data_IF_751785739854
#
_entry.id   IF_751785739854
#
_cell.length_a   1.000
_cell.length_b   1.000
_cell.length_c   1.000
_cell.angle_alpha   90.00
_cell.angle_beta   90.00
_cell.angle_gamma   90.00
#
_symmetry.space_group_name_H-M   'P 1'
#
loop_
_entity.id
_entity.type
_entity.pdbx_description
1 polymer ?
#
# COMPACT_ATOMS: atom_id res chain seq x y z
N UNK A 1 -42.17 -11.64 9.25
CA UNK A 1 -42.22 -12.39 8.49
C UNK A 1 -40.71 -12.55 7.82
N UNK A 2 -40.47 -14.09 8.34
CA UNK A 2 -39.13 -14.47 7.82
C UNK A 2 -39.02 -14.64 6.42
N UNK A 3 -38.30 -14.24 5.81
CA UNK A 3 -37.66 -14.51 4.44
C UNK A 3 -36.09 -15.36 4.81
N UNK A 4 -36.89 -16.67 4.00
CA UNK A 4 -35.76 -18.19 4.50
C UNK A 4 -34.47 -17.83 3.43
N UNK A 5 -33.98 -17.43 4.06
CA UNK A 5 -32.25 -17.47 3.32
C UNK A 5 -32.32 -18.80 2.25
N UNK A 6 -32.94 -17.97 1.15
CA UNK A 6 -32.34 -19.08 -0.07
C UNK A 6 -30.58 -18.99 -0.08
N UNK A 7 -29.91 -20.45 -0.04
CA UNK A 7 -28.79 -20.31 -0.27
C UNK A 7 -28.25 -19.82 -1.54
N UNK A 8 -27.91 -18.00 -1.55
CA UNK A 8 -27.60 -17.96 -2.46
C UNK A 8 -26.17 -18.44 -3.17
N UNK A 9 -25.38 -18.28 -4.34
CA UNK A 9 -24.24 -18.64 -4.58
C UNK A 9 -23.13 -17.11 -4.17
N UNK A 10 -23.57 -15.93 -3.45
CA UNK A 10 -23.13 -14.99 -3.02
C UNK A 10 -21.77 -14.96 -2.57
N UNK A 11 -20.73 -14.57 -3.04
CA UNK A 11 -19.44 -15.03 -2.92
C UNK A 11 -18.59 -13.62 -2.04
N UNK A 12 -19.80 -13.34 -1.37
CA UNK A 12 -19.91 -12.00 0.17
C UNK A 12 -20.28 -12.63 1.22
N UNK A 13 -19.61 -12.45 2.29
CA UNK A 13 -19.94 -12.69 4.02
C UNK A 13 -21.28 -11.80 3.94
N UNK A 14 -22.35 -12.56 4.63
CA UNK A 14 -23.42 -11.83 5.49
C UNK A 14 -22.64 -10.70 6.32
N UNK A 15 -22.17 -10.44 6.56
CA UNK A 15 -21.15 -9.55 7.90
C UNK A 15 -21.27 -8.16 6.67
N UNK A 16 -20.29 -8.72 5.26
CA UNK A 16 -19.55 -7.55 4.34
C UNK A 16 -21.27 -6.71 3.90
N UNK A 17 -22.17 -7.52 3.78
CA UNK A 17 -23.34 -7.29 3.26
C UNK A 17 -24.15 -6.12 4.64
N UNK A 18 -24.01 -6.38 5.89
CA UNK A 18 -24.44 -5.52 6.68
C UNK A 18 -23.62 -4.07 7.10
N UNK A 19 -22.78 -4.53 6.44
CA UNK A 19 -21.70 -3.11 6.54
C UNK A 19 -21.88 -2.13 5.18
N UNK A 20 -22.06 -2.82 3.85
CA UNK A 20 -22.09 -2.07 2.88
C UNK A 20 -23.31 -1.33 2.89
N UNK A 21 -24.57 -2.12 3.42
CA UNK A 21 -26.64 -1.74 3.88
C UNK A 21 -26.17 -0.62 4.80
N UNK A 22 -25.39 -0.74 5.83
CA UNK A 22 -24.56 0.43 7.10
C UNK A 22 -24.57 1.63 6.34
N UNK A 23 -23.34 1.55 5.76
CA UNK A 23 -22.76 2.68 4.62
C UNK A 23 -23.21 3.30 3.90
N UNK A 24 -23.98 2.48 3.07
CA UNK A 24 -25.16 3.03 1.89
C UNK A 24 -26.09 3.88 2.70
N UNK A 25 -27.21 3.63 4.13
CA UNK A 25 -27.81 4.12 4.94
C UNK A 25 -27.40 5.38 5.21
N UNK A 26 -25.86 5.40 5.67
CA UNK A 26 -25.20 6.62 6.37
C UNK A 26 -24.97 7.94 4.87
N UNK A 27 -25.17 6.96 3.53
CA UNK A 27 -24.55 8.00 2.38
C UNK A 27 -26.06 8.39 2.32
N UNK A 28 -27.20 7.92 1.99
CA UNK A 28 -28.19 8.59 1.84
C UNK A 28 -29.16 9.60 2.76
N UNK A 29 -28.57 9.68 4.02
CA UNK A 29 -29.17 10.44 5.09
C UNK A 29 -27.93 11.52 4.74
N UNK A 30 -26.48 11.46 4.58
CA UNK A 30 -25.72 12.38 4.20
C UNK A 30 -26.12 13.47 2.89
N UNK A 31 -26.84 12.48 2.03
CA UNK A 31 -27.14 13.60 0.76
C UNK A 31 -28.90 14.19 0.89
N UNK A 32 -29.15 13.47 2.04
CA UNK A 32 -30.60 14.26 2.05
C UNK A 32 -30.39 15.56 3.12
N UNK A 33 -29.10 15.59 4.22
CA UNK A 33 -28.35 16.47 4.92
C UNK A 33 -28.31 17.73 4.02
N UNK A 34 -27.41 16.96 2.77
CA UNK A 34 -26.85 18.58 2.05
C UNK A 34 -27.83 18.98 0.99
N UNK A 35 -28.82 18.43 0.73
CA UNK A 35 -30.07 18.71 0.15
C UNK A 35 -30.83 19.99 0.84
N UNK A 36 -30.37 20.50 2.33
CA UNK A 36 -30.69 20.82 3.82
C UNK A 36 -30.03 21.96 3.64
N UNK A 37 -28.83 22.03 3.68
CA UNK A 37 -27.48 22.66 4.10
C UNK A 37 -25.96 22.00 3.75
N UNK A 38 -25.06 22.91 3.01
CA UNK A 38 -24.51 22.83 2.04
C UNK A 38 -22.77 22.64 3.27
N UNK A 39 -22.62 21.66 3.66
CA UNK A 39 -21.17 21.46 4.40
C UNK A 39 -20.14 20.27 3.73
N UNK A 40 -18.85 21.23 3.84
CA UNK A 40 -17.78 20.87 2.69
C UNK A 40 -17.70 19.44 3.52
N UNK A 41 -17.36 18.54 4.62
CA UNK A 41 -17.25 17.86 5.88
C UNK A 41 -18.51 16.57 5.38
N UNK A 42 -19.33 17.46 5.29
CA UNK A 42 -20.55 16.17 5.00
C UNK A 42 -20.58 15.75 3.42
N UNK A 43 -20.59 16.99 2.70
CA UNK A 43 -19.71 16.95 1.15
C UNK A 43 -19.07 15.74 0.65
N UNK A 44 -17.70 16.07 1.21
CA UNK A 44 -16.63 15.19 1.45
C UNK A 44 -17.05 13.19 1.86
N UNK A 45 -17.41 13.30 2.82
CA UNK A 45 -17.88 11.86 3.15
C UNK A 45 -18.95 11.21 2.55
N UNK A 46 -20.35 12.19 1.61
CA UNK A 46 -20.92 11.96 1.06
C UNK A 46 -20.48 10.96 -0.52
N UNK A 47 -19.62 11.96 -0.89
CA UNK A 47 -18.46 11.62 -2.05
C UNK A 47 -17.66 10.47 -1.67
N UNK A 48 -17.33 10.16 -0.78
CA UNK A 48 -16.20 8.75 -0.22
C UNK A 48 -17.51 7.64 0.21
N UNK A 49 -18.28 7.52 0.10
CA UNK A 49 -19.77 6.45 0.40
C UNK A 49 -20.38 6.32 -1.11
N UNK A 50 -20.13 7.74 -1.39
CA UNK A 50 -20.95 7.32 -3.29
C UNK A 50 -21.23 5.80 -3.96
N UNK A 51 -19.67 5.46 -3.81
CA UNK A 51 -18.99 4.37 -4.86
C UNK A 51 -19.50 3.08 -4.37
N UNK A 52 -19.90 3.27 -3.01
CA UNK A 52 -20.14 1.77 -2.32
C UNK A 52 -21.49 1.51 -2.42
N UNK A 53 -22.56 2.80 -2.17
CA UNK A 53 -23.85 3.20 -2.15
C UNK A 53 -24.22 2.53 -4.02
N UNK A 54 -23.12 3.09 -4.60
CA UNK A 54 -23.96 2.77 -6.32
C UNK A 54 -23.57 1.26 -6.59
N UNK A 55 -22.70 0.68 -6.19
CA UNK A 55 -22.18 -0.79 -6.34
C UNK A 55 -23.35 -1.22 -5.85
N UNK A 56 -23.48 -1.48 -4.24
CA UNK A 56 -24.33 -2.04 -3.45
C UNK A 56 -25.12 -1.76 -4.32
N UNK A 57 -25.68 -0.85 -4.92
CA UNK A 57 -27.49 -1.23 -5.71
C UNK A 57 -27.31 -2.20 -7.41
N UNK A 58 -25.81 -2.00 -7.38
CA UNK A 58 -25.63 -2.68 -9.08
C UNK A 58 -25.82 -4.31 -8.60
N UNK A 59 -25.42 -4.62 -7.15
CA UNK A 59 -25.21 -6.45 -6.88
C UNK A 59 -26.33 -6.52 -6.25
N UNK A 60 -27.22 -5.90 -5.23
CA UNK A 60 -28.79 -5.79 -5.16
C UNK A 60 -29.85 -5.97 -6.46
N UNK A 61 -29.69 -5.47 -7.46
CA UNK A 61 -30.13 -5.77 -8.93
C UNK A 61 -30.17 -6.35 -9.33
N UNK A 62 -28.07 -7.06 -9.65
CA UNK A 62 -27.94 -8.23 -10.29
C UNK A 62 -28.48 -9.76 -9.08
N UNK A 63 -28.60 -9.56 -8.45
CA UNK A 63 -29.03 -10.49 -7.22
C UNK A 63 -30.66 -10.99 -7.00
N UNK A 64 -31.37 -9.70 -7.34
CA UNK A 64 -32.83 -9.86 -7.54
C UNK A 64 -33.55 -10.53 -9.16
N UNK A 65 -32.44 -9.88 -10.31
CA UNK A 65 -32.90 -10.60 -11.59
C UNK A 65 -32.65 -11.95 -11.85
N UNK A 66 -31.35 -12.72 -10.71
CA UNK A 66 -31.00 -14.10 -10.73
C UNK A 66 -32.49 -14.62 -9.55
N UNK A 67 -32.60 -14.41 -9.04
CA UNK A 67 -34.11 -14.54 -8.23
C UNK A 67 -35.52 -14.43 -9.22
N UNK A 68 -35.35 -13.38 -9.75
CA UNK A 68 -36.65 -13.43 -10.79
C UNK A 68 -36.31 -14.47 -12.18
N UNK A 69 -34.89 -14.69 -12.71
CA UNK A 69 -34.84 -15.40 -13.58
C UNK A 69 -34.84 -16.83 -13.51
N UNK A 70 -34.69 -17.29 -11.57
CA UNK A 70 -34.77 -18.69 -11.36
C UNK A 70 -36.25 -18.95 -11.28
N UNK A 71 -37.04 -18.04 -10.67
CA UNK A 71 -38.66 -18.11 -11.01
C UNK A 71 -39.41 -18.62 -11.90
N UNK A 72 -39.03 -17.94 -12.94
CA UNK A 72 -39.32 -17.75 -14.46
C UNK A 72 -38.83 -19.48 -14.93
N UNK A 73 -37.54 -20.13 -14.80
CA UNK A 73 -37.69 -20.84 -15.09
C UNK A 73 -37.94 -22.38 -14.42
N UNK A 74 -38.56 -21.99 -12.88
CA UNK A 74 -39.32 -22.77 -12.85
C UNK A 74 -40.69 -23.14 -12.68
N UNK A 75 -41.43 -22.08 -13.64
CA UNK A 75 -42.75 -21.41 -13.50
C UNK A 75 -43.19 -22.76 -14.92
N UNK A 76 -44.31 -23.22 -14.52
CA UNK A 76 -44.51 -24.35 -15.83
C UNK A 76 -45.18 -23.87 -16.96
N UNK A 77 -45.58 -22.67 -16.82
CA UNK A 77 -46.14 -21.90 -17.93
C UNK A 77 -45.61 -20.92 -18.46
N UNK A 78 -44.13 -21.10 -18.23
CA UNK A 78 -42.93 -20.06 -19.47
C UNK A 78 -42.93 -20.98 -20.21
N UNK A 79 -43.03 -20.54 -21.79
CA UNK A 79 -42.74 -20.35 -23.06
C UNK A 79 -41.78 -20.62 -23.18
N UNK A 80 -41.17 -21.72 -23.90
CA UNK A 80 -39.80 -22.20 -24.48
C UNK A 80 -38.68 -21.36 -24.99
N UNK A 81 -39.12 -20.22 -25.84
CA UNK A 81 -38.56 -19.19 -25.91
C UNK A 81 -38.13 -18.14 -24.72
N UNK A 82 -38.87 -18.09 -24.15
CA UNK A 82 -38.77 -17.19 -22.87
C UNK A 82 -37.69 -17.88 -21.59
N UNK A 83 -37.68 -19.35 -21.84
CA UNK A 83 -36.86 -20.00 -21.12
C UNK A 83 -35.55 -20.13 -21.31
N UNK A 84 -35.28 -20.05 -23.17
CA UNK A 84 -33.96 -20.20 -23.51
C UNK A 84 -33.28 -18.81 -23.17
N UNK A 85 -34.51 -17.75 -23.65
CA UNK A 85 -34.02 -16.08 -22.68
C UNK A 85 -33.39 -15.79 -21.36
N UNK A 86 -34.27 -16.66 -20.85
CA UNK A 86 -33.83 -16.26 -19.18
C UNK A 86 -32.76 -17.54 -18.89
N UNK A 87 -32.54 -18.81 -19.53
CA UNK A 87 -30.91 -19.42 -19.26
C UNK A 87 -30.14 -18.68 -19.50
N UNK A 88 -30.15 -17.71 -20.59
CA UNK A 88 -28.83 -16.90 -21.42
C UNK A 88 -28.40 -15.55 -20.19
N UNK A 89 -29.70 -15.42 -19.52
CA UNK A 89 -29.77 -13.81 -19.46
C UNK A 89 -29.57 -14.53 -17.91
N UNK A 90 -29.86 -15.55 -17.21
CA UNK A 90 -29.50 -16.04 -16.14
C UNK A 90 -27.31 -16.06 -15.54
N UNK A 91 -27.03 -17.20 -17.17
CA UNK A 91 -25.43 -16.93 -17.22
C UNK A 91 -24.84 -16.29 -17.36
N UNK A 92 -25.35 -15.07 -17.98
CA UNK A 92 -24.68 -13.56 -17.94
C UNK A 92 -24.53 -12.82 -16.69
N UNK A 93 -25.91 -12.99 -15.98
CA UNK A 93 -25.74 -12.54 -14.64
C UNK A 93 -25.02 -12.90 -13.24
N UNK A 94 -25.14 -14.54 -13.53
CA UNK A 94 -24.05 -14.61 -13.01
C UNK A 94 -22.71 -15.13 -13.09
N UNK A 95 -21.95 -14.62 -14.00
CA UNK A 95 -20.75 -14.22 -14.51
C UNK A 95 -20.34 -12.98 -14.15
N UNK A 96 -21.68 -11.82 -14.06
CA UNK A 96 -20.88 -10.57 -13.84
C UNK A 96 -21.41 -10.39 -12.36
N UNK A 97 -22.10 -11.10 -11.64
CA UNK A 97 -22.21 -11.19 -9.54
C UNK A 97 -20.79 -11.29 -9.02
N UNK A 98 -19.43 -11.97 -9.44
CA UNK A 98 -18.13 -11.90 -8.64
C UNK A 98 -17.30 -11.08 -9.14
N UNK A 99 -17.57 -10.25 -10.11
CA UNK A 99 -16.71 -9.21 -10.77
C UNK A 99 -17.56 -7.82 -10.05
N UNK A 100 -18.78 -8.13 -9.68
CA UNK A 100 -19.41 -6.91 -9.06
C UNK A 100 -19.19 -6.90 -7.43
N UNK A 101 -19.02 -8.38 -6.72
CA UNK A 101 -18.77 -8.33 -5.58
C UNK A 101 -17.53 -8.55 -5.12
N UNK A 102 -16.50 -8.15 -5.85
CA UNK A 102 -15.26 -8.07 -5.86
C UNK A 102 -14.51 -6.48 -6.11
N UNK A 103 -15.84 -5.88 -7.08
CA UNK A 103 -15.51 -4.09 -7.06
C UNK A 103 -16.28 -3.57 -5.40
N UNK A 104 -17.33 -4.70 -4.40
CA UNK A 104 -17.68 -4.26 -3.60
C UNK A 104 -16.83 -4.30 -2.28
N UNK A 105 -16.25 -5.34 -2.38
CA UNK A 105 -15.45 -5.72 -1.05
C UNK A 105 -14.02 -4.68 -1.46
N UNK A 106 -13.25 -4.58 -2.66
CA UNK A 106 -12.38 -3.40 -3.11
C UNK A 106 -12.93 -1.87 -2.23
N UNK A 107 -14.37 -1.66 -2.59
CA UNK A 107 -15.19 -0.51 -2.31
C UNK A 107 -15.55 0.05 -1.02
N UNK A 108 -15.39 -1.10 -0.22
CA UNK A 108 -15.46 -1.32 1.26
C UNK A 108 -14.43 -1.25 2.44
N UNK A 109 -13.00 -1.34 1.66
CA UNK A 109 -11.78 -0.93 2.41
C UNK A 109 -11.67 -0.16 2.63
N UNK A 110 -11.45 0.88 3.93
CA UNK A 110 -10.76 2.36 3.80
C UNK A 110 -9.54 2.81 2.96
N UNK A 111 -9.89 3.81 2.45
CA UNK A 111 -8.72 3.99 1.64
C UNK A 111 -7.82 4.56 2.51
N UNK A 112 -6.08 3.81 2.29
CA UNK A 112 -5.71 3.99 3.37
C UNK A 112 -4.72 5.74 3.82
N UNK A 113 -4.66 6.36 4.71
CA UNK A 113 -4.70 7.89 4.71
C UNK A 113 -4.00 8.61 3.63
N UNK A 114 -2.63 7.66 3.22
CA UNK A 114 -2.00 8.49 2.50
C UNK A 114 -1.69 7.52 1.13
N UNK A 115 -2.83 7.41 0.89
CA UNK A 115 -3.20 6.69 -0.92
C UNK A 115 -3.15 7.76 -1.74
N UNK A 116 -3.09 8.88 -1.97
CA UNK A 116 -3.38 9.94 -2.65
C UNK A 116 -1.90 10.40 -2.32
N UNK A 117 -1.14 10.32 -1.69
CA UNK A 117 0.23 11.37 -1.41
C UNK A 117 1.07 10.59 -2.48
N UNK A 118 2.34 11.54 -2.76
CA UNK A 118 3.71 11.09 -3.35
C UNK A 118 3.97 10.30 -2.08
N UNK A 119 5.49 9.68 -2.57
CA UNK A 119 6.15 8.93 -1.75
C UNK A 119 7.86 8.81 -1.60
N UNK A 120 8.34 8.48 -0.80
CA UNK A 120 9.44 8.34 -0.23
C UNK A 120 9.64 6.43 -0.46
N UNK A 121 10.48 6.22 -1.61
CA UNK A 121 11.39 4.88 -1.32
C UNK A 121 13.03 5.06 -1.15
N UNK A 122 13.01 4.19 -0.38
CA UNK A 122 14.27 4.43 0.55
C UNK A 122 14.55 2.87 0.28
N UNK A 123 15.59 2.42 -0.38
CA UNK A 123 16.68 1.11 -0.72
C UNK A 123 17.56 1.21 0.73
N UNK A 124 17.93 -0.36 0.90
CA UNK A 124 18.75 -0.17 2.11
C UNK A 124 19.66 -1.78 1.45
N UNK A 125 20.81 -1.97 1.46
CA UNK A 125 21.38 -3.08 1.42
C UNK A 125 21.14 -4.00 3.33
N UNK A 126 20.69 -5.07 2.80
CA UNK A 126 20.82 -5.48 4.03
C UNK A 126 21.46 -6.86 4.62
N UNK A 127 21.30 -8.30 5.26
CA UNK A 127 22.47 -9.23 5.09
C UNK A 127 23.18 -9.43 3.26
N UNK A 128 24.23 -9.51 3.38
CA UNK A 128 25.13 -10.68 2.04
C UNK A 128 26.37 -9.11 1.44
N UNK A 129 27.06 -8.88 2.31
CA UNK A 129 27.95 -8.26 1.87
C UNK A 129 27.79 -7.12 0.86
N UNK A 130 28.64 -7.03 -0.34
CA UNK A 130 28.70 -6.61 -2.12
C UNK A 130 27.75 -7.23 -2.52
N UNK A 131 27.15 -8.20 -2.42
CA UNK A 131 26.00 -9.03 -3.42
C UNK A 131 25.29 -8.29 -3.18
N UNK A 132 24.44 -7.90 -1.83
CA UNK A 132 23.19 -7.12 -1.31
C UNK A 132 23.68 -5.94 -2.01
N UNK A 133 24.95 -5.09 -1.86
CA UNK A 133 24.56 -3.62 -2.39
C UNK A 133 24.57 -3.33 -3.79
N UNK A 134 25.34 -4.61 -4.37
CA UNK A 134 24.75 -4.77 -6.00
C UNK A 134 23.32 -4.99 -6.41
N UNK A 135 22.77 -5.97 -5.90
CA UNK A 135 21.29 -5.87 -5.97
C UNK A 135 20.72 -5.20 -5.34
N UNK A 136 20.68 -3.87 -4.60
CA UNK A 136 20.36 -3.04 -4.16
C UNK A 136 20.07 -1.82 -4.99
N UNK A 137 21.50 -2.02 -6.23
CA UNK A 137 21.58 -0.72 -7.00
C UNK A 137 20.38 -1.77 -8.42
N UNK A 138 20.48 -2.53 -8.63
CA UNK A 138 19.66 -3.35 -9.72
C UNK A 138 17.77 -3.25 -8.83
N UNK A 139 17.65 -3.27 -7.65
CA UNK A 139 16.45 -2.46 -7.40
C UNK A 139 16.13 -1.16 -7.82
N UNK A 140 17.41 -0.48 -7.15
CA UNK A 140 17.28 1.03 -7.56
C UNK A 140 16.87 0.81 -9.30
N UNK A 141 17.99 0.60 -10.32
CA UNK A 141 17.08 0.77 -11.47
C UNK A 141 15.88 0.28 -11.89
N UNK A 142 15.05 -0.68 -11.37
CA UNK A 142 13.88 -1.87 -11.42
C UNK A 142 12.89 -0.52 -11.88
N UNK A 143 13.05 -0.15 -9.79
CA UNK A 143 12.06 1.39 -9.49
C UNK A 143 11.97 2.42 -10.43
N UNK A 144 12.73 2.66 -10.62
CA UNK A 144 13.10 3.79 -11.91
C UNK A 144 12.18 3.65 -13.35
N UNK A 145 12.95 2.57 -13.65
CA UNK A 145 12.43 2.21 -14.56
C UNK A 145 10.97 2.06 -14.84
N UNK A 146 10.01 1.10 -14.00
CA UNK A 146 8.26 0.69 -13.65
C UNK A 146 8.53 2.64 -13.36
N UNK A 147 8.58 3.47 -12.44
CA UNK A 147 7.79 4.34 -12.11
C UNK A 147 7.97 5.33 -13.40
N UNK A 148 9.16 5.16 -14.12
CA UNK A 148 9.15 5.95 -15.74
C UNK A 148 7.97 5.03 -17.11
N UNK A 149 8.01 4.32 -16.71
CA UNK A 149 7.10 3.67 -17.82
C UNK A 149 5.73 3.96 -17.23
N UNK A 150 5.48 4.22 -15.58
CA UNK A 150 3.92 4.59 -15.56
C UNK A 150 3.73 5.72 -15.93
N UNK A 151 4.73 6.89 -15.89
CA UNK A 151 4.58 8.40 -16.51
C UNK A 151 4.43 9.11 -14.75
N UNK A 152 5.11 8.34 -14.10
CA UNK A 152 5.23 8.71 -12.37
C UNK A 152 6.38 9.31 -12.74
N UNK A 153 7.01 10.78 -11.81
CA UNK A 153 8.44 11.34 -12.18
C UNK A 153 9.22 11.01 -10.86
N UNK A 154 10.47 9.98 -11.32
CA UNK A 154 10.70 9.04 -10.37
C UNK A 154 12.41 10.47 -10.40
N UNK A 155 12.75 11.11 -8.74
CA UNK A 155 13.78 12.20 -8.59
C UNK A 155 14.69 11.45 -7.44
N UNK A 156 15.66 10.94 -7.47
CA UNK A 156 16.84 10.68 -6.66
C UNK A 156 17.37 11.54 -5.85
N UNK A 157 16.83 11.37 -4.67
CA UNK A 157 17.23 12.10 -3.39
C UNK A 157 18.91 12.37 -3.24
N UNK A 158 19.11 10.80 -2.75
CA UNK A 158 19.83 10.38 -2.63
C UNK A 158 20.41 8.82 -2.76
N UNK A 159 21.61 9.05 -3.19
CA UNK A 159 21.98 7.89 -3.71
C UNK A 159 24.13 7.96 -3.33
N UNK A 160 23.86 6.84 -2.44
CA UNK A 160 25.13 6.69 -2.36
C UNK A 160 25.83 5.09 -2.47
N UNK A 161 26.59 5.51 -3.48
CA UNK A 161 27.54 4.41 -3.55
C UNK A 161 29.01 3.74 -3.06
N UNK A 162 29.35 2.55 -2.87
CA UNK A 162 30.88 2.42 -1.75
C UNK A 162 31.77 2.50 -3.09
N UNK A 163 32.83 3.24 -3.05
CA UNK A 163 33.63 2.78 -3.65
C UNK A 163 34.70 1.73 -3.87
N UNK A 164 34.69 0.97 -4.77
CA UNK A 164 34.72 -0.19 -4.97
C UNK A 164 35.44 -0.72 -6.73
N UNK A 165 35.86 -1.75 -6.97
CA UNK A 165 35.97 -2.34 -8.53
C UNK A 165 34.85 -2.18 -8.98
N UNK A 166 33.71 -2.35 -8.68
CA UNK A 166 32.14 -2.05 -9.69
C UNK A 166 31.67 -0.32 -9.01
N UNK A 167 31.31 0.42 -9.30
CA UNK A 167 30.91 1.82 -8.57
C UNK A 167 28.91 1.66 -8.76
N UNK A 168 28.74 0.17 -8.69
CA UNK A 168 27.59 -0.02 -8.70
C UNK A 168 26.96 -0.88 -7.52
N UNK A 169 27.85 0.00 -6.12
CA UNK A 169 27.68 -1.20 -5.36
C UNK A 169 26.38 0.12 -4.33
N UNK A 170 25.48 -0.21 -4.22
CA UNK A 170 24.70 0.48 -3.05
C UNK A 170 24.61 0.68 -2.02
N UNK A 171 25.28 1.64 -0.74
CA UNK A 171 24.77 1.62 0.47
C UNK A 171 23.73 2.13 0.73
N UNK A 172 22.55 3.46 -0.09
CA UNK A 172 21.61 3.39 0.20
C UNK A 172 21.09 4.37 -0.86
N UNK A 173 19.97 4.22 -1.18
CA UNK A 173 19.31 4.96 -2.29
C UNK A 173 17.78 5.71 -1.37
N UNK A 174 17.36 7.11 -1.71
CA UNK A 174 16.15 7.87 -1.61
C UNK A 174 15.68 8.09 -3.05
N UNK A 175 14.12 7.64 -3.42
CA UNK A 175 13.45 7.89 -4.27
C UNK A 175 12.66 8.83 -4.03
N UNK A 176 12.23 10.03 -4.52
CA UNK A 176 10.79 10.58 -4.68
C UNK A 176 10.34 10.55 -6.00
N UNK A 177 9.00 10.11 -5.23
CA UNK A 177 7.99 10.55 -6.27
C UNK A 177 7.19 11.06 -6.38
N UNK A 178 6.98 12.32 -6.65
CA UNK A 178 6.01 13.72 -6.34
C UNK A 178 4.70 13.07 -7.33
N UNK A 179 4.48 12.04 -8.01
CA UNK A 179 3.05 11.86 -8.10
C UNK A 179 1.82 11.62 -7.23
N UNK A 180 0.81 11.96 -7.19
CA UNK A 180 -0.57 12.15 -6.53
C UNK A 180 -0.90 10.48 -6.58
N UNK A 181 -0.93 9.75 -5.76
CA UNK A 181 -1.10 8.46 -5.39
C UNK A 181 0.04 7.50 -5.68
N UNK A 182 0.84 7.98 -5.55
CA UNK A 182 2.42 7.11 -5.95
C UNK A 182 2.72 6.42 -4.49
N UNK A 183 2.72 6.99 -2.92
CA UNK A 183 1.94 5.94 -2.01
C UNK A 183 1.47 5.02 -2.56
N UNK A 184 0.27 4.63 -2.52
CA UNK A 184 -0.61 3.30 -2.90
C UNK A 184 -0.23 2.56 -3.79
N UNK A 185 0.28 2.79 -4.80
CA UNK A 185 0.87 2.33 -6.16
C UNK A 185 1.95 0.85 -5.10
N UNK A 186 3.12 1.98 -4.70
CA UNK A 186 4.55 1.42 -4.40
C UNK A 186 4.19 0.82 -2.77
N UNK A 187 3.51 1.10 -1.93
CA UNK A 187 3.52 0.56 -0.77
C UNK A 187 3.30 -1.44 -0.63
N UNK A 188 2.62 -1.62 -1.83
CA UNK A 188 2.91 -3.06 -1.71
C UNK A 188 4.46 -3.47 -1.87
N UNK A 189 5.32 -2.68 -2.02
CA UNK A 189 6.62 -3.17 -2.31
C UNK A 189 8.06 -2.84 -0.86
N UNK A 190 6.99 -2.10 0.45
CA UNK A 190 7.49 -2.23 1.67
C UNK A 190 7.72 -3.62 1.90
N UNK A 191 8.90 -4.21 2.68
CA UNK A 191 9.71 -4.88 2.92
C UNK A 191 11.15 -5.91 3.11
N UNK A 192 11.27 -6.70 2.93
CA UNK A 192 12.44 -7.69 2.42
C UNK A 192 12.51 -8.25 1.39
N UNK A 193 12.84 -8.38 0.46
CA UNK A 193 13.29 -8.41 -0.96
C UNK A 193 14.97 -9.23 -0.58
N UNK A 194 14.60 -10.41 -1.44
CA UNK A 194 15.70 -11.93 -1.32
C UNK A 194 16.56 -11.89 -2.86
N UNK A 195 17.28 -12.23 -2.59
CA UNK A 195 18.21 -12.64 -3.66
C UNK A 195 18.98 -14.02 -3.64
N UNK A 196 18.86 -14.79 -4.61
CA UNK A 196 19.41 -16.28 -4.47
C UNK A 196 20.31 -16.18 -5.67
N UNK A 197 21.24 -16.05 -6.04
CA UNK A 197 22.44 -16.19 -7.36
C UNK A 197 23.78 -16.61 -6.53
N UNK A 198 24.65 -16.61 -7.78
CA UNK A 198 26.09 -17.10 -8.02
C UNK A 198 26.47 -15.42 -8.12
N UNK A 199 27.01 -15.12 -6.94
CA UNK A 199 27.69 -13.95 -7.10
C UNK A 199 29.09 -13.83 -8.09
N UNK A 200 28.85 -12.37 -9.06
CA UNK A 200 30.41 -12.07 -9.56
C UNK A 200 31.33 -12.51 -8.80
N UNK A 201 31.32 -12.38 -7.92
CA UNK A 201 32.83 -12.40 -6.62
C UNK A 201 33.14 -13.56 -6.52
N UNK A 202 32.11 -14.82 -6.46
CA UNK A 202 32.48 -16.08 -6.24
C UNK A 202 32.90 -17.03 -7.20
N UNK A 203 34.65 -17.27 -7.14
CA UNK A 203 35.01 -18.65 -7.55
C UNK A 203 34.69 -19.80 -7.53
N UNK A 204 33.84 -20.58 -6.61
CA UNK A 204 33.65 -21.72 -6.53
C UNK A 204 31.71 -21.89 -6.77
N UNK A 205 31.22 -21.46 -7.63
CA UNK A 205 30.22 -21.45 -8.09
C UNK A 205 28.77 -21.57 -7.13
N UNK A 206 29.16 -20.68 -5.98
CA UNK A 206 28.24 -21.55 -4.67
C UNK A 206 26.94 -20.28 -4.89
N UNK A 207 25.48 -20.54 -4.71
CA UNK A 207 24.48 -19.78 -4.38
C UNK A 207 24.67 -19.51 -3.24
N UNK A 208 24.83 -17.64 -3.55
CA UNK A 208 24.32 -17.28 -2.12
C UNK A 208 23.11 -16.18 -2.02
N UNK A 209 22.84 -16.12 -0.60
CA UNK A 209 21.16 -15.33 -0.59
C UNK A 209 21.51 -13.93 0.57
N UNK A 210 21.23 -13.12 -0.26
CA UNK A 210 21.57 -11.84 0.01
C UNK A 210 20.24 -11.19 0.16
N UNK A 211 20.22 -10.49 0.67
CA UNK A 211 18.68 -9.25 1.59
C UNK A 211 18.73 -7.81 1.11
N UNK A 212 17.72 -7.32 0.76
CA UNK A 212 17.50 -5.77 0.41
C UNK A 212 16.38 -5.26 1.06
N UNK A 213 16.59 -4.20 2.01
CA UNK A 213 14.96 -3.66 2.73
C UNK A 213 14.92 -2.67 1.94
N UNK A 214 13.35 -2.38 1.56
CA UNK A 214 12.32 -1.67 0.77
C UNK A 214 11.75 -0.92 1.71
N UNK A 215 11.36 0.36 1.99
CA UNK A 215 10.55 1.00 2.75
C UNK A 215 10.30 2.49 1.63
N UNK A 216 8.91 2.31 2.30
CA UNK A 216 8.04 3.55 1.02
C UNK A 216 7.03 4.01 2.25
N UNK A 217 7.53 5.28 1.89
CA UNK A 217 7.07 6.37 3.04
C UNK A 217 6.27 7.36 2.45
N UNK A 218 5.04 8.03 3.12
CA UNK A 218 4.75 8.94 2.11
C UNK A 218 5.10 10.21 2.19
N UNK A 219 5.49 11.21 1.12
CA UNK A 219 5.85 12.47 0.94
C UNK A 219 4.94 13.50 1.26
N UNK A 220 5.35 14.45 2.04
CA UNK A 220 3.93 15.44 2.24
C UNK A 220 4.52 16.27 1.65
N UNK A 221 3.18 17.18 0.39
CA UNK A 221 4.10 18.46 -0.18
C UNK A 221 4.04 19.51 0.93
N UNK A 222 5.18 20.42 0.40
CA UNK A 222 4.82 21.46 1.41
C UNK A 222 4.14 22.78 1.35
N UNK A 223 3.70 23.16 0.08
CA UNK A 223 2.62 23.96 -0.54
C UNK A 223 1.17 23.45 0.18
N UNK A 224 0.98 24.66 1.22
CA UNK A 224 -0.40 24.63 1.67
C UNK A 224 -1.16 24.37 0.76
N UNK A 225 -1.84 23.58 0.23
CA UNK A 225 -2.60 23.49 -0.93
C UNK A 225 -3.89 22.49 -0.08
N UNK A 226 -5.08 22.43 -0.56
CA UNK A 226 -6.29 21.76 0.23
C UNK A 226 -6.35 20.31 0.98
N UNK A 227 -5.13 19.65 0.65
CA UNK A 227 -4.51 18.74 1.17
C UNK A 227 -4.32 18.66 3.07
N UNK A 228 -3.62 20.01 3.07
CA UNK A 228 -3.32 20.11 4.76
C UNK A 228 -4.38 20.22 5.44
N UNK A 229 -5.57 20.26 5.30
CA UNK A 229 -7.46 20.08 6.19
C UNK A 229 -7.43 19.05 6.44
N UNK A 230 -7.17 18.15 6.01
CA UNK A 230 -6.97 16.90 6.27
C UNK A 230 -5.64 15.93 6.91
N UNK A 231 -4.75 16.80 6.81
CA UNK A 231 -3.37 16.26 7.61
C UNK A 231 -2.80 17.98 8.74
N UNK A 232 -3.64 17.39 9.58
CA UNK A 232 -3.02 18.78 10.42
C UNK A 232 -2.16 18.78 11.15
N UNK A 233 -1.08 19.28 10.99
CA UNK A 233 0.62 18.93 11.18
C UNK A 233 0.62 19.99 12.66
N UNK A 234 -0.39 21.07 13.30
CA UNK A 234 -0.74 21.79 14.17
C UNK A 234 -1.23 21.09 15.17
N UNK A 235 -2.28 20.28 14.50
CA UNK A 235 -3.18 19.49 15.91
C UNK A 235 -2.23 18.80 16.67
N UNK A 236 -1.96 19.07 18.38
CA UNK A 236 -0.90 18.03 18.93
C UNK A 236 -1.64 16.06 18.93
N UNK A 237 -3.42 16.45 18.28
CA UNK A 237 -3.91 14.69 18.74
C UNK A 237 -3.72 14.41 17.08
N UNK A 238 -3.25 15.00 15.88
CA UNK A 238 -2.78 14.34 14.36
C UNK A 238 -1.98 13.36 14.87
N UNK A 239 -1.65 12.43 13.95
CA UNK A 239 -0.36 11.34 13.94
C UNK A 239 0.67 12.15 13.25
N UNK A 240 0.25 13.19 12.69
CA UNK A 240 1.50 13.49 11.98
C UNK A 240 2.32 15.17 12.55
N UNK A 241 1.69 15.48 13.71
CA UNK A 241 2.04 16.46 14.60
C UNK A 241 3.74 15.81 15.14
N UNK A 242 4.46 16.78 14.81
CA UNK A 242 6.26 16.21 15.78
C UNK A 242 6.16 18.03 16.35
N UNK A 243 6.37 17.80 18.05
CA UNK A 243 6.82 19.34 18.69
C UNK A 243 8.03 19.50 18.25
N UNK A 244 8.23 20.82 17.45
CA UNK A 244 9.48 21.29 17.41
C UNK A 244 10.10 20.95 18.59
N UNK A 245 10.03 21.31 19.71
CA UNK A 245 10.84 20.74 21.18
C UNK A 245 11.86 19.84 20.95
N UNK A 246 10.76 18.75 20.66
CA UNK A 246 11.26 17.44 20.58
C UNK A 246 12.37 16.89 19.52
N UNK A 247 12.68 17.80 18.87
CA UNK A 247 13.21 17.73 17.36
C UNK A 247 15.00 18.17 17.71
N UNK A 248 16.14 17.74 18.19
CA UNK A 248 16.84 18.44 18.14
C UNK A 248 17.92 18.37 16.52
N UNK A 249 17.89 19.69 16.48
CA UNK A 249 18.45 20.28 14.91
C UNK A 249 19.98 20.68 15.55
N UNK A 250 20.83 19.40 14.67
CA UNK A 250 22.40 19.64 14.70
C UNK A 250 22.56 20.05 12.74
N UNK A 251 23.41 20.94 12.87
CA UNK A 251 24.23 21.66 11.66
C UNK A 251 25.57 20.87 11.33
N UNK A 252 26.24 20.40 10.24
CA UNK A 252 27.27 19.47 10.40
C UNK A 252 27.90 20.09 8.42
N UNK A 253 28.95 19.57 8.39
CA UNK A 253 29.82 20.00 7.09
C UNK A 253 29.30 18.59 6.75
N UNK A 254 28.78 18.61 5.29
CA UNK A 254 28.69 17.78 4.24
C UNK A 254 29.82 16.61 4.06
N UNK A 255 29.70 15.49 4.30
CA UNK A 255 30.73 14.43 4.23
C UNK A 255 30.68 14.32 2.68
N UNK A 256 32.10 13.90 2.00
CA UNK A 256 32.38 12.97 0.88
C UNK A 256 33.39 13.78 -0.16
N UNK A 257 33.72 13.52 -0.86
CA UNK A 257 34.93 14.13 -1.95
C UNK A 257 34.24 15.46 -2.03
N UNK A 258 34.83 16.65 -2.43
CA UNK A 258 33.89 18.00 -2.58
C UNK A 258 35.31 19.17 -2.34
N UNK A 259 35.36 19.90 -3.25
CA UNK A 259 35.90 21.58 -2.54
C UNK A 259 35.63 22.15 -1.45
N UNK A 260 36.16 23.48 -1.55
CA UNK A 260 36.58 24.02 -0.56
C UNK A 260 35.07 24.39 0.26
N UNK A 261 33.85 24.53 -0.61
CA UNK A 261 32.67 24.80 0.18
C UNK A 261 32.22 23.44 0.45
N UNK A 262 32.19 22.18 0.36
CA UNK A 262 31.61 21.00 0.95
C UNK A 262 32.95 21.52 2.56
N UNK A 263 34.13 22.15 2.21
CA UNK A 263 34.63 21.30 3.27
C UNK A 263 34.93 22.76 4.65
N UNK A 264 33.82 23.91 4.44
CA UNK A 264 34.01 25.22 4.97
C UNK A 264 32.47 25.25 5.18
N UNK A 265 31.56 25.23 4.69
CA UNK A 265 29.99 25.15 4.70
C UNK A 265 29.15 24.04 5.32
N UNK A 266 28.42 24.72 6.66
CA UNK A 266 27.47 23.71 7.35
C UNK A 266 26.19 23.57 6.96
N UNK A 267 26.33 22.79 5.24
CA UNK A 267 24.91 22.77 4.66
C UNK A 267 24.36 21.55 5.08
N UNK A 268 24.81 20.39 5.83
CA UNK A 268 24.16 19.58 6.15
C UNK A 268 23.27 19.28 7.20
N UNK A 269 22.37 18.82 7.18
CA UNK A 269 21.29 18.74 8.52
C UNK A 269 20.80 17.38 9.15
N UNK A 270 21.32 17.19 10.16
CA UNK A 270 20.74 16.00 11.16
C UNK A 270 19.33 16.60 12.26
N UNK A 271 18.60 15.71 12.10
CA UNK A 271 17.62 15.93 12.94
C UNK A 271 17.18 14.78 14.06
N UNK A 272 17.25 14.72 15.17
CA UNK A 272 16.82 13.69 15.82
C UNK A 272 15.37 14.17 16.48
N UNK A 273 14.56 13.15 16.71
CA UNK A 273 13.34 12.86 17.30
C UNK A 273 13.68 12.23 18.38
N UNK A 274 13.90 13.07 20.09
CA UNK A 274 14.36 12.59 21.28
C UNK A 274 13.78 11.75 21.81
N UNK A 275 11.96 11.54 22.18
CA UNK A 275 11.23 10.57 22.23
C UNK A 275 11.23 8.95 21.69
N UNK A 276 11.58 8.89 20.20
CA UNK A 276 11.66 7.63 19.34
C UNK A 276 13.16 7.72 18.93
N UNK A 277 14.33 8.43 19.65
CA UNK A 277 15.69 8.49 18.85
C UNK A 277 15.93 8.18 17.18
N UNK A 278 14.46 8.41 16.91
CA UNK A 278 14.61 8.34 15.28
C UNK A 278 15.70 9.49 15.07
N UNK A 279 16.66 9.49 14.21
CA UNK A 279 17.54 10.23 13.23
C UNK A 279 17.69 10.18 11.79
N UNK A 280 17.44 11.44 10.98
CA UNK A 280 17.55 12.12 9.45
C UNK A 280 18.21 13.01 9.58
N UNK A 281 19.59 12.63 8.84
CA UNK A 281 20.84 13.21 7.90
C UNK A 281 20.36 13.50 6.58
N UNK A 282 20.23 14.88 6.07
CA UNK A 282 20.11 15.58 4.78
C UNK A 282 21.10 16.04 4.44
N UNK A 283 21.89 15.89 3.70
CA UNK A 283 23.56 17.01 2.95
C UNK A 283 23.40 16.89 1.12
N UNK A 284 22.44 16.69 0.97
CA UNK A 284 21.89 16.66 -1.01
C UNK A 284 21.95 17.58 -1.55
N UNK A 285 21.92 19.40 -0.84
CA UNK A 285 21.59 20.17 -1.27
C UNK A 285 22.57 21.27 -1.32
N UNK A 286 23.05 22.09 -1.73
CA UNK A 286 24.14 23.65 -1.53
C UNK A 286 23.34 23.94 -0.04
N UNK A 287 22.08 24.34 -0.60
CA UNK A 287 21.13 25.16 0.42
C UNK A 287 20.69 24.25 1.68
N UNK A 288 21.44 24.96 2.77
CA UNK A 288 21.30 24.22 4.55
C UNK A 288 19.20 24.44 4.42
N UNK A 289 18.58 25.29 4.29
CA UNK A 289 17.32 25.68 3.94
C UNK A 289 16.62 24.64 3.57
N UNK A 290 17.26 24.28 2.12
CA UNK A 290 16.25 22.73 1.30
C UNK A 290 16.52 21.78 1.67
N UNK A 291 17.68 21.27 2.83
CA UNK A 291 18.35 20.56 3.18
C UNK A 291 17.37 19.83 4.81
N UNK A 292 17.63 21.28 5.37
CA UNK A 292 16.20 21.46 6.37
C UNK A 292 14.62 21.01 6.48
N UNK A 293 14.21 21.80 4.96
CA UNK A 293 13.26 21.44 4.69
C UNK A 293 12.56 19.69 4.34
N UNK A 294 13.73 19.41 3.52
CA UNK A 294 13.48 17.80 3.01
C UNK A 294 13.80 17.12 4.61
N UNK A 295 14.72 17.38 5.47
CA UNK A 295 14.78 16.23 6.59
C UNK A 295 13.64 16.82 7.55
N UNK A 296 13.16 17.60 7.37
CA UNK A 296 11.90 17.84 7.93
C UNK A 296 10.43 16.40 7.84
N UNK A 297 10.58 16.69 6.09
CA UNK A 297 9.49 15.97 5.81
C UNK A 297 9.73 14.46 5.94
N UNK A 298 10.96 13.98 5.85
CA UNK A 298 11.46 12.52 5.79
C UNK A 298 11.09 11.95 7.14
N UNK A 299 11.20 13.28 8.58
CA UNK A 299 11.28 12.95 10.50
C UNK A 299 9.48 12.59 10.16
N UNK A 300 9.04 13.50 9.48
CA UNK A 300 7.46 13.16 9.97
C UNK A 300 6.84 11.78 8.81
N UNK A 301 7.34 11.44 7.81
CA UNK A 301 7.25 10.16 6.94
C UNK A 301 7.32 9.10 7.98
N UNK A 302 8.64 9.41 8.85
CA UNK A 302 9.11 8.05 9.63
C UNK A 302 8.43 8.10 10.68
N UNK A 303 7.88 9.39 11.59
CA UNK A 303 6.74 9.03 12.60
C UNK A 303 6.05 8.65 12.43
N UNK A 304 5.18 8.89 11.23
CA UNK A 304 3.54 8.30 11.01
C UNK A 304 3.89 7.43 10.91
N UNK A 305 4.87 6.69 10.19
CA UNK A 305 4.40 5.04 9.51
C UNK A 305 4.99 3.95 10.84
N UNK A 306 5.68 4.91 11.72
CA UNK A 306 5.66 4.06 13.46
C UNK A 306 5.15 4.13 14.33
N UNK A 307 3.89 5.49 14.38
CA UNK A 307 3.04 5.00 14.77
C UNK A 307 1.76 4.43 14.26
N UNK A 308 1.71 4.44 13.24
CA UNK A 308 0.86 3.32 12.06
C UNK A 308 0.84 1.89 12.96
N UNK A 309 1.84 1.63 12.80
CA UNK A 309 3.07 0.39 12.53
C UNK A 309 2.54 -0.22 14.08
N UNK A 310 2.58 0.55 14.72
CA UNK A 310 2.26 0.34 16.30
C UNK A 310 0.96 0.13 16.64
N UNK A 311 0.20 0.82 16.18
CA UNK A 311 -1.77 1.29 16.12
C UNK A 311 -2.38 -0.64 15.47
N UNK A 312 -1.41 -0.75 14.24
CA UNK A 312 -1.85 -2.00 13.99
C UNK A 312 -1.06 -3.15 14.44
N UNK A 313 0.21 -3.23 15.07
CA UNK A 313 0.53 -4.48 16.32
C UNK A 313 -0.38 -4.42 17.12
N UNK A 314 -1.14 -3.47 18.00
CA UNK A 314 -1.78 -3.31 18.94
C UNK A 314 -2.99 -4.13 18.66
N UNK A 315 -3.57 -3.56 17.27
CA UNK A 315 -4.97 -4.11 16.70
C UNK A 315 -4.53 -5.64 16.57
N UNK A 316 -3.02 -6.14 16.20
CA UNK A 316 -3.41 -7.57 15.73
C UNK A 316 -2.86 -8.44 17.39
N UNK A 317 -2.42 -7.71 18.16
CA UNK A 317 -2.16 -7.71 19.33
C UNK A 317 -3.67 -8.31 20.18
N UNK A 318 -4.42 -7.08 20.24
CA UNK A 318 -5.97 -8.07 20.22
C UNK A 318 -6.44 -8.81 19.72
N UNK A 319 -6.30 -8.53 18.42
CA UNK A 319 -7.31 -9.55 17.71
C UNK A 319 -6.81 -11.26 18.10
N UNK A 320 -5.55 -11.38 18.08
CA UNK A 320 -5.14 -12.87 18.53
C UNK A 320 -5.57 -13.15 19.54
N UNK A 321 -5.48 -12.40 20.64
CA UNK A 321 -6.13 -12.65 21.99
C UNK A 321 -8.03 -13.21 22.04
N UNK A 322 -8.25 -12.67 20.73
CA UNK A 322 -9.47 -12.67 20.60
C UNK A 322 -10.17 -14.28 19.52
N UNK A 323 -8.88 -14.45 19.12
CA UNK A 323 -9.34 -15.69 17.68
C UNK A 323 -7.91 -16.63 18.32
N UNK A 324 -7.91 -16.97 19.20
CA UNK A 324 -7.28 -18.01 20.10
C UNK A 324 -5.97 -18.63 18.77
N UNK A 325 -5.21 -18.11 18.68
CA UNK A 325 -3.78 -19.11 17.87
C UNK A 325 -3.93 -19.51 16.52
N UNK A 326 -4.49 -18.40 15.57
CA UNK A 326 -4.27 -18.09 14.47
C UNK A 326 -3.17 -17.59 13.87
N UNK A 327 -2.16 -18.29 13.20
CA UNK A 327 -1.02 -17.46 12.77
C UNK A 327 -0.03 -16.83 13.34
N UNK A 328 0.84 -17.62 13.83
CA UNK A 328 2.49 -17.66 13.44
C UNK A 328 3.01 -16.79 12.73
N UNK A 329 2.92 -15.65 12.20
CA UNK A 329 3.54 -14.83 11.19
C UNK A 329 4.74 -14.35 12.27
N UNK A 330 5.97 -14.89 11.58
CA UNK A 330 7.32 -14.57 12.41
C UNK A 330 7.67 -14.11 11.58
N UNK A 331 8.71 -13.24 12.71
CA UNK A 331 9.46 -12.08 12.16
C UNK A 331 10.64 -12.67 11.39
N UNK A 332 10.90 -12.12 10.11
CA UNK A 332 12.56 -12.34 8.78
C UNK A 332 11.64 -12.59 8.09
N UNK A 333 9.94 -11.97 7.62
CA UNK A 333 9.64 -12.26 6.48
C UNK A 333 10.23 -11.69 5.51
N UNK A 334 11.14 -12.38 4.37
CA UNK A 334 11.06 -11.89 2.85
C UNK A 334 9.93 -11.95 2.32
N UNK A 335 9.36 -10.87 1.70
CA UNK A 335 7.90 -10.39 1.09
C UNK A 335 8.22 -11.15 -0.07
N UNK A 336 9.33 -11.01 -0.89
CA UNK A 336 9.60 -11.62 -2.01
C UNK A 336 11.16 -12.00 -2.16
N UNK A 337 11.38 -13.71 -2.96
CA UNK A 337 12.59 -13.96 -3.62
C UNK A 337 12.90 -13.70 -4.99
N UNK A 338 13.97 -13.27 -5.28
CA UNK A 338 14.40 -13.42 -6.75
C UNK A 338 15.33 -14.62 -7.13
N UNK A 339 15.26 -15.65 -7.82
CA UNK A 339 15.97 -16.64 -8.21
C UNK A 339 16.55 -16.57 -9.78
N UNK A 340 17.85 -16.21 -9.58
CA UNK A 340 18.06 -16.25 -10.87
C UNK A 340 18.97 -17.76 -11.72
N UNK A 341 19.16 -18.45 -10.46
CA UNK A 341 19.47 -19.73 -11.69
C UNK A 341 18.09 -20.49 -11.97
N UNK A 342 16.74 -20.28 -11.50
CA UNK A 342 15.70 -20.45 -12.01
C UNK A 342 14.75 -19.75 -13.11
N UNK A 343 15.45 -18.67 -13.09
CA UNK A 343 14.86 -17.28 -13.52
C UNK A 343 13.30 -16.61 -13.07
N UNK A 344 12.97 -17.08 -11.73
CA UNK A 344 12.04 -16.46 -10.95
C UNK A 344 11.57 -15.99 -10.11
N UNK A 345 10.37 -15.02 -9.74
CA UNK A 345 10.24 -14.45 -8.86
C UNK A 345 8.85 -14.68 -8.35
N UNK A 346 9.33 -14.98 -6.53
CA UNK A 346 8.24 -15.32 -5.84
C UNK A 346 8.17 -14.74 -4.96
N UNK A 347 6.52 -13.65 -4.97
CA UNK A 347 6.13 -13.34 -3.81
C UNK A 347 5.19 -14.22 -2.89
N UNK A 348 5.91 -13.94 -1.45
CA UNK A 348 5.58 -14.99 -0.24
C UNK A 348 4.43 -14.69 0.63
N UNK A 349 3.81 -13.44 0.65
CA UNK A 349 2.13 -13.11 0.78
C UNK A 349 1.27 -13.42 -0.13
N UNK A 350 1.36 -13.65 -1.38
CA UNK A 350 0.40 -14.26 -2.25
C UNK A 350 0.69 -15.47 -3.00
N UNK A 351 1.88 -15.97 -3.04
CA UNK A 351 2.28 -17.32 -3.52
C UNK A 351 2.48 -17.41 -4.93
N UNK A 352 2.07 -16.16 -5.42
CA UNK A 352 2.35 -16.33 -7.02
C UNK A 352 4.03 -16.21 -7.37
N UNK A 353 3.95 -16.87 -8.17
CA UNK A 353 5.53 -17.19 -8.93
C UNK A 353 5.26 -16.97 -10.67
N UNK A 354 6.40 -15.49 -10.99
CA UNK A 354 6.25 -15.65 -12.11
C UNK A 354 7.86 -15.83 -13.00
N UNK A 355 7.70 -16.20 -14.10
CA UNK A 355 8.85 -16.91 -14.46
C UNK A 355 8.97 -15.84 -15.63
N UNK A 356 10.37 -15.38 -15.65
CA UNK A 356 10.93 -13.91 -16.52
C UNK A 356 11.65 -12.91 -15.44
N UNK A 357 12.57 -13.36 -14.64
CA UNK A 357 13.46 -12.47 -14.11
C UNK A 357 13.85 -10.59 -14.73
N UNK A 358 14.59 -11.19 -15.68
CA UNK A 358 14.43 -9.72 -16.64
C UNK A 358 13.49 -9.00 -16.77
N UNK A 359 12.54 -9.56 -17.41
CA UNK A 359 11.19 -8.44 -17.54
C UNK A 359 10.83 -7.49 -16.25
N UNK A 360 11.16 -8.39 -14.95
CA UNK A 360 10.61 -8.14 -13.45
C UNK A 360 11.19 -6.32 -13.39
N UNK A 361 12.96 -7.33 -13.41
CA UNK A 361 14.32 -6.54 -13.11
C UNK A 361 14.21 -5.15 -14.10
N UNK A 362 13.56 -4.94 -15.65
CA UNK A 362 13.80 -4.05 -16.18
C UNK A 362 11.98 -3.03 -15.78
N UNK A 363 11.21 -3.35 -14.76
CA UNK A 363 10.70 -2.85 -14.43
C UNK A 363 9.39 -2.90 -15.04
N UNK A 364 9.39 -3.96 -16.17
CA UNK A 364 8.30 -4.50 -17.25
C UNK A 364 6.69 -4.74 -15.83
N UNK A 365 5.29 -5.55 -17.05
CA UNK A 365 4.36 -5.77 -16.92
C UNK A 365 4.59 -7.27 -15.68
N UNK A 366 5.48 -7.76 -15.43
CA UNK A 366 5.55 -8.91 -14.84
C UNK A 366 5.67 -8.42 -13.21
N UNK A 367 6.68 -7.16 -13.17
CA UNK A 367 6.21 -6.13 -11.81
C UNK A 367 5.32 -5.94 -11.44
N UNK A 368 4.20 -5.33 -12.12
CA UNK A 368 2.93 -5.04 -12.82
C UNK A 368 2.22 -6.04 -11.86
N UNK A 369 1.96 -7.63 -12.08
CA UNK A 369 1.04 -8.38 -12.31
C UNK A 369 1.43 -9.05 -10.79
N UNK A 370 2.88 -8.55 -10.13
CA UNK A 370 3.29 -9.77 -8.67
C UNK A 370 2.41 -7.85 -7.70
N UNK A 371 2.56 -6.59 -8.57
CA UNK A 371 2.14 -5.67 -7.33
C UNK A 371 0.63 -5.74 -7.61
N UNK A 372 0.07 -6.10 -8.56
CA UNK A 372 -1.53 -6.10 -8.15
C UNK A 372 -2.28 -6.92 -7.66
N UNK A 373 -1.20 -8.22 -7.86
CA UNK A 373 -1.62 -9.61 -7.16
C UNK A 373 -1.62 -8.97 -5.23
N UNK A 374 -0.58 -8.52 -5.08
CA UNK A 374 -0.14 -8.00 -3.38
C UNK A 374 -1.63 -7.21 -3.20
N UNK A 375 -1.80 -6.25 -3.96
CA UNK A 375 -3.09 -5.12 -3.94
C UNK A 375 -4.02 -5.95 -3.51
N UNK A 376 -4.37 -7.01 -4.12
CA UNK A 376 -5.36 -8.33 -4.02
C UNK A 376 -5.37 -8.67 -2.84
N UNK A 377 -4.58 -8.76 -2.46
CA UNK A 377 -4.55 -9.86 -1.32
C UNK A 377 -4.30 -8.86 0.16
N UNK A 378 -3.72 -7.48 0.07
CA UNK A 378 -3.93 -6.78 1.15
C UNK A 378 -5.68 -6.17 0.93
N UNK A 379 -5.88 -6.24 0.34
CA UNK A 379 -7.61 -6.19 -0.18
C UNK A 379 -8.38 -6.77 0.89
N UNK A 380 -7.83 -8.29 0.81
CA UNK A 380 -8.63 -9.47 1.31
C UNK A 380 -8.50 -9.63 2.98
N UNK A 381 -7.02 -8.91 2.75
CA UNK A 381 -6.65 -9.36 4.32
C UNK A 381 -7.17 -8.58 5.19
N UNK A 382 -7.31 -6.80 4.53
CA UNK A 382 -8.32 -5.68 5.73
C UNK A 382 -9.36 -6.26 5.49
N UNK A 383 -10.39 -6.97 4.25
CA UNK A 383 -11.90 -7.28 4.82
C UNK A 383 -11.75 -8.09 5.91
N UNK A 384 -11.41 -9.35 6.25
CA UNK A 384 -11.02 -10.19 7.06
C UNK A 384 -10.75 -10.02 8.27
N UNK A 385 -10.30 -8.62 8.89
CA UNK A 385 -9.66 -8.14 9.86
C UNK A 385 -11.19 -7.21 9.83
N UNK A 386 -11.96 -6.34 9.19
CA UNK A 386 -12.72 -5.66 9.37
C UNK A 386 -13.88 -6.78 10.04
N UNK A 387 -14.08 -8.17 8.88
CA UNK A 387 -15.61 -9.03 9.51
C UNK A 387 -15.00 -9.29 10.78
N UNK A 388 -13.68 -9.81 11.35
CA UNK A 388 -13.25 -10.40 12.68
C UNK A 388 -13.79 -9.02 14.04
N UNK A 389 -13.46 -8.12 13.40
CA UNK A 389 -13.96 -6.66 14.82
C UNK A 389 -15.16 -7.03 14.75
N UNK A 390 -16.15 -6.79 13.70
CA UNK A 390 -16.99 -6.55 13.50
C UNK A 390 -17.90 -7.41 14.30
N UNK A 391 -17.61 -9.10 14.55
CA UNK A 391 -17.97 -9.89 14.94
C UNK A 391 -17.50 -9.91 16.61
N UNK A 392 -16.23 -9.46 16.61
CA UNK A 392 -15.95 -9.39 18.02
C UNK A 392 -16.94 -8.52 18.46
N UNK A 393 -17.23 -6.99 18.08
CA UNK A 393 -18.34 -6.12 18.44
C UNK A 393 -19.55 -6.68 18.78
N UNK A 394 -20.09 -7.82 17.39
CA UNK A 394 -21.35 -8.37 18.11
C UNK A 394 -21.91 -9.09 19.25
N UNK A 395 -20.59 -9.60 19.50
CA UNK A 395 -20.35 -10.65 20.94
C UNK A 395 -20.28 -10.15 22.14
N UNK A 396 -19.74 -8.85 22.10
CA UNK A 396 -19.47 -7.99 23.41
C UNK A 396 -20.82 -6.96 24.00
N UNK A 397 -21.92 -7.60 22.95
CA UNK A 397 -23.32 -6.35 23.10
C UNK A 397 -24.02 -7.72 23.72
#
# INVERSE_FOLDING_TARGET
MLIATAASDSTLSPALLTRARLLAAEHTKLAERLGESFDAKTAKRAGELAPIANILKEWVNANDSIVELKSLLTDPNTDAELRSLATEDLESSRDALPTISDRLKKALVPRHPFADLPCLLEIRPGAGGDEAGLFAFEMLRMYVAFCSRRGLRPTILKQDTEVGPSDDRLSEAVIEIEANGAYDILRTESGVHRVQRVPATETKGRTHTSAVSVMVLPSFPEDGSEMDSALNFEDPNSDYYIDPQEVRVEKMRAGGAGGQHVNKTESAIRLTHIPTHTVVSMQDERSQQANRRKAWQMLRAKLAEARQEAREQELMQLRRGILGGVAKMGRGDKIRTYNFGQSRCTDHRTGITIHNLDGILDGGDGLETVMDSVRTWMVDSEVEAMVAEDMAKTKSK
#
